data_IF_904092182639
#
_entry.id   IF_904092182639
#
_cell.length_a   1.000
_cell.length_b   1.000
_cell.length_c   1.000
_cell.angle_alpha   90.00
_cell.angle_beta   90.00
_cell.angle_gamma   90.00
#
_symmetry.space_group_name_H-M   'P 1'
#
loop_
_entity.id
_entity.type
_entity.pdbx_description
1 polymer ?
#
# COMPACT_ATOMS: atom_id res chain seq x y z
N UNK A 1 9.72 -5.32 -18.61
CA UNK A 1 10.15 -5.10 -17.23
C UNK A 1 9.25 -3.35 -17.07
N UNK A 2 8.39 -3.07 -15.65
CA UNK A 2 8.22 -1.80 -16.13
C UNK A 2 7.97 -1.40 -14.54
N UNK A 3 8.56 -0.08 -14.44
CA UNK A 3 8.38 0.85 -13.18
C UNK A 3 7.59 2.11 -12.78
N UNK A 4 7.02 1.75 -11.81
CA UNK A 4 6.32 3.04 -11.54
C UNK A 4 6.68 3.64 -10.49
N UNK A 5 5.81 4.94 -10.20
CA UNK A 5 5.64 5.74 -8.96
C UNK A 5 3.88 6.73 -9.05
N UNK A 6 3.97 6.59 -7.85
CA UNK A 6 2.34 7.16 -7.74
C UNK A 6 2.06 8.18 -7.64
N UNK A 7 2.11 9.53 -7.99
CA UNK A 7 2.25 11.05 -7.95
C UNK A 7 1.36 11.60 -7.09
N UNK A 8 0.29 10.95 -6.96
CA UNK A 8 -0.50 11.71 -6.09
C UNK A 8 0.31 11.12 -4.47
N UNK A 9 0.79 9.75 -3.89
CA UNK A 9 1.48 9.59 -2.87
C UNK A 9 3.10 10.63 -3.12
N UNK A 10 3.38 10.57 -3.84
CA UNK A 10 4.42 11.56 -3.63
C UNK A 10 4.01 12.41 -3.25
N UNK A 11 3.20 13.38 -3.63
CA UNK A 11 2.71 14.57 -3.20
C UNK A 11 2.31 14.78 -1.52
N UNK A 12 1.87 13.28 -1.55
CA UNK A 12 1.64 13.32 0.36
C UNK A 12 2.46 13.45 1.21
N UNK A 13 3.83 13.25 0.10
CA UNK A 13 4.65 12.96 0.85
C UNK A 13 5.49 11.68 1.26
N UNK A 14 4.62 10.58 0.56
CA UNK A 14 4.66 9.12 0.47
C UNK A 14 5.42 8.77 -0.32
N UNK A 15 6.95 9.00 -0.98
CA UNK A 15 7.46 8.48 -1.92
C UNK A 15 7.09 6.91 -2.19
N UNK A 16 6.46 6.72 -3.35
CA UNK A 16 5.79 5.35 -4.00
C UNK A 16 7.11 5.40 -5.24
N UNK A 17 7.32 3.81 -5.06
CA UNK A 17 8.02 2.80 -5.84
C UNK A 17 7.92 1.69 -6.42
N UNK A 18 6.89 1.44 -7.19
CA UNK A 18 6.54 0.07 -7.79
C UNK A 18 7.53 -0.24 -9.19
N UNK A 19 7.63 -2.10 -8.87
CA UNK A 19 7.98 -2.30 -10.42
C UNK A 19 6.66 -3.50 -10.58
N UNK A 20 6.66 -3.51 -12.72
CA UNK A 20 5.64 -4.04 -13.07
C UNK A 20 6.32 -5.29 -13.80
N UNK A 21 5.94 -6.74 -13.72
CA UNK A 21 6.47 -7.34 -14.53
C UNK A 21 5.72 -7.98 -15.16
N UNK A 22 5.32 -8.22 -16.73
CA UNK A 22 4.35 -8.52 -17.82
C UNK A 22 4.78 -10.08 -17.51
N UNK A 23 3.51 -10.67 -17.22
CA UNK A 23 3.69 -12.32 -16.83
C UNK A 23 2.64 -13.32 -18.00
N UNK A 24 1.88 -12.27 -18.44
CA UNK A 24 0.81 -12.87 -19.83
C UNK A 24 0.91 -11.78 -20.68
N UNK A 25 -0.17 -12.69 -21.81
CA UNK A 25 -0.54 -11.44 -23.27
C UNK A 25 -1.41 -10.45 -22.77
N UNK A 26 -2.15 -10.47 -21.19
CA UNK A 26 -3.07 -9.77 -20.88
C UNK A 26 -3.03 -9.41 -19.51
N UNK A 27 -1.99 -9.77 -18.82
CA UNK A 27 -1.66 -10.08 -17.29
C UNK A 27 -0.59 -9.41 -16.72
N UNK A 28 -0.72 -8.97 -15.62
CA UNK A 28 0.96 -8.09 -14.97
C UNK A 28 0.97 -8.66 -13.56
N UNK A 29 2.48 -8.71 -12.93
CA UNK A 29 2.29 -8.52 -11.57
C UNK A 29 3.13 -7.34 -11.08
N UNK A 30 2.84 -7.00 -10.30
CA UNK A 30 3.60 -5.50 -9.35
C UNK A 30 3.73 -5.53 -8.27
N UNK A 31 4.93 -5.13 -7.58
CA UNK A 31 5.20 -4.95 -6.14
C UNK A 31 5.16 -3.15 -6.23
N UNK A 32 4.81 -2.53 -5.25
CA UNK A 32 4.44 -1.02 -5.10
C UNK A 32 4.90 -1.01 -3.90
N UNK A 33 6.16 -0.53 -3.49
CA UNK A 33 6.65 -0.08 -1.92
C UNK A 33 6.49 1.64 -1.59
N UNK A 34 6.17 1.81 -0.35
CA UNK A 34 5.75 2.68 -0.07
C UNK A 34 6.54 3.71 1.38
N UNK A 35 7.37 4.61 0.85
CA UNK A 35 7.65 5.27 1.87
C UNK A 35 7.67 6.36 2.63
N UNK A 36 7.38 6.66 3.88
CA UNK A 36 7.02 7.88 4.28
C UNK A 36 7.98 7.90 5.85
N UNK A 37 8.91 9.32 5.77
CA UNK A 37 9.65 9.64 6.64
C UNK A 37 9.40 11.46 6.70
N UNK A 38 8.55 11.38 7.90
CA UNK A 38 7.98 12.24 8.71
C UNK A 38 7.24 13.22 7.76
N UNK A 39 6.03 12.97 7.60
CA UNK A 39 4.97 13.65 6.51
C UNK A 39 4.74 14.89 7.65
N UNK A 40 4.43 15.83 6.60
CA UNK A 40 4.23 17.17 7.28
C UNK A 40 4.51 18.00 9.04
N UNK A 41 6.07 17.55 9.06
CA UNK A 41 6.15 17.89 10.13
C UNK A 41 6.08 16.90 11.45
N UNK A 42 5.19 16.08 11.29
CA UNK A 42 4.63 14.88 12.29
C UNK A 42 5.77 13.60 12.09
N UNK A 43 6.13 13.69 13.99
CA UNK A 43 6.78 11.92 13.84
C UNK A 43 6.67 10.88 13.31
N UNK A 44 5.85 10.40 11.89
CA UNK A 44 5.17 9.18 11.43
C UNK A 44 6.09 8.38 10.41
N UNK A 45 6.36 7.01 10.75
CA UNK A 45 7.36 5.99 9.87
C UNK A 45 6.05 4.96 9.05
N UNK A 46 6.46 5.22 7.59
CA UNK A 46 5.43 4.49 7.51
C UNK A 46 5.94 3.67 6.41
N UNK A 47 6.20 2.31 6.59
CA UNK A 47 6.88 0.96 5.40
C UNK A 47 5.73 0.71 4.64
N UNK A 48 5.26 0.56 3.85
CA UNK A 48 4.28 -0.32 2.88
C UNK A 48 5.01 -1.10 2.12
N UNK A 49 4.21 -2.21 1.71
CA UNK A 49 4.51 -2.72 0.66
C UNK A 49 2.49 -3.19 0.11
N UNK A 50 2.88 -3.17 -1.09
CA UNK A 50 1.86 -4.02 -1.86
C UNK A 50 1.84 -4.29 -3.29
N UNK A 51 1.74 -5.65 -3.07
CA UNK A 51 1.96 -7.01 -3.96
C UNK A 51 0.22 -6.49 -4.84
N UNK A 52 0.57 -6.72 -6.45
CA UNK A 52 -0.83 -6.74 -7.36
C UNK A 52 -0.71 -7.19 -8.06
N UNK A 53 -1.91 -8.13 -8.10
CA UNK A 53 -2.16 -8.66 -9.74
C UNK A 53 -2.76 -7.82 -10.46
N UNK A 54 -2.85 -7.26 -12.58
CA UNK A 54 -3.26 -6.66 -12.74
C UNK A 54 -3.85 -7.09 -14.05
N UNK A 55 -4.43 -7.37 -14.61
CA UNK A 55 -5.94 -7.85 -15.61
C UNK A 55 -6.35 -6.86 -16.63
N UNK A 56 -6.15 -7.26 -17.80
CA UNK A 56 -5.72 -5.98 -18.53
C UNK A 56 -7.19 -6.26 -19.62
N UNK A 57 -8.39 -5.73 -20.23
CA UNK A 57 -9.15 -6.12 -20.75
C UNK A 57 -8.81 -6.04 -22.39
N UNK A 58 -8.02 -4.89 -23.10
CA UNK A 58 -7.47 -4.30 -23.96
C UNK A 58 -7.12 -5.28 -24.82
N UNK A 59 -6.44 -6.46 -24.64
CA UNK A 59 -6.09 -7.88 -25.01
C UNK A 59 -4.56 -7.47 -25.12
N UNK A 60 -3.89 -6.31 -24.58
CA UNK A 60 -2.26 -5.98 -24.35
C UNK A 60 -2.02 -5.70 -23.35
N UNK A 61 -1.33 -5.62 -22.44
CA UNK A 61 -0.42 -5.63 -20.88
C UNK A 61 0.01 -4.01 -21.27
N UNK A 62 -0.58 -2.98 -20.05
CA UNK A 62 -0.53 -1.83 -19.48
C UNK A 62 -1.61 -1.25 -20.45
N UNK A 63 -2.58 -1.06 -21.19
CA UNK A 63 -3.38 -0.59 -21.95
C UNK A 63 -4.78 -0.34 -22.25
N UNK A 64 -5.31 0.75 -21.70
CA UNK A 64 -7.11 0.90 -21.47
C UNK A 64 -7.50 0.24 -20.29
N UNK A 65 -7.99 -0.13 -20.15
CA UNK A 65 -8.89 -0.81 -18.78
C UNK A 65 -8.05 -2.15 -18.14
N UNK A 66 -8.34 -1.72 -16.74
CA UNK A 66 -7.17 -2.99 -16.17
C UNK A 66 -8.32 -2.54 -14.55
N UNK A 67 -8.44 -4.54 -14.29
CA UNK A 67 -8.66 -4.67 -12.87
C UNK A 67 -7.62 -5.33 -12.23
N UNK A 68 -6.93 -5.22 -10.75
CA UNK A 68 -5.77 -5.56 -9.66
C UNK A 68 -6.65 -6.23 -8.98
N UNK A 69 -5.92 -6.84 -8.27
CA UNK A 69 -6.53 -7.42 -7.16
C UNK A 69 -4.73 -7.15 -6.11
N UNK A 70 -4.75 -7.26 -5.13
CA UNK A 70 -2.95 -6.67 -4.74
C UNK A 70 -3.87 -7.31 -2.98
N UNK A 71 -2.39 -7.48 -2.32
CA UNK A 71 -2.12 -7.05 -0.56
C UNK A 71 -1.72 -5.82 -0.52
N UNK A 72 -2.12 -5.52 0.45
CA UNK A 72 -1.72 -4.19 1.31
C UNK A 72 -1.17 -5.02 2.87
N UNK A 73 0.25 -4.56 2.84
CA UNK A 73 1.47 -5.09 3.77
C UNK A 73 2.00 -3.61 4.55
N UNK A 74 1.58 -2.84 5.62
CA UNK A 74 2.29 -1.81 6.03
C UNK A 74 2.22 -1.36 7.30
N UNK A 75 3.76 -1.38 7.98
CA UNK A 75 4.38 -0.96 9.19
C UNK A 75 4.02 0.34 9.32
N UNK A 76 3.45 0.84 10.41
CA UNK A 76 2.91 2.33 10.68
C UNK A 76 3.84 1.92 12.21
N UNK A 77 5.05 3.03 12.31
CA UNK A 77 5.04 4.28 13.83
C UNK A 77 4.53 5.20 13.59
N UNK A 78 3.62 5.72 15.13
CA UNK A 78 2.33 6.87 14.92
C UNK A 78 3.03 6.88 16.63
N UNK A 79 3.98 8.29 16.75
CA UNK A 79 4.32 8.98 18.06
C UNK A 79 3.58 9.80 18.43
N UNK A 80 2.70 10.04 18.76
CA UNK A 80 1.31 11.02 18.85
C UNK A 80 0.72 11.41 20.80
N UNK A 81 1.57 12.52 20.96
CA UNK A 81 0.89 13.04 22.03
C UNK A 81 1.98 12.21 23.76
N UNK A 82 3.11 11.35 23.24
CA UNK A 82 3.34 10.19 24.42
C UNK A 82 3.06 9.12 24.15
N UNK A 83 2.29 8.73 23.13
CA UNK A 83 1.83 6.99 22.66
C UNK A 83 2.83 6.73 21.50
N UNK A 84 2.97 5.22 21.61
CA UNK A 84 3.84 4.62 20.25
C UNK A 84 2.36 3.70 20.02
N UNK A 85 2.38 4.11 18.90
CA UNK A 85 1.48 3.39 17.99
C UNK A 85 2.41 2.59 17.15
N UNK A 86 2.42 0.82 17.33
CA UNK A 86 3.41 -0.05 17.05
C UNK A 86 2.45 -0.86 16.15
N UNK A 87 2.15 -0.90 14.90
CA UNK A 87 1.14 -1.98 14.63
C UNK A 87 1.66 -2.01 12.64
N UNK A 88 1.20 -3.41 12.49
CA UNK A 88 1.26 -4.16 11.11
C UNK A 88 -0.19 -3.70 10.46
N UNK A 89 -0.21 -3.12 9.69
CA UNK A 89 -1.26 -3.24 8.51
C UNK A 89 -1.55 -4.32 7.61
N UNK A 90 -2.25 -5.11 7.82
CA UNK A 90 -2.95 -6.14 6.48
C UNK A 90 -3.94 -6.09 5.81
N UNK A 91 -3.54 -5.86 4.39
CA UNK A 91 -5.32 -5.71 3.89
C UNK A 91 -4.82 -6.39 2.99
N UNK A 92 -6.37 -6.73 1.92
CA UNK A 92 -6.62 -7.16 0.48
C UNK A 92 -7.44 -6.12 0.15
N UNK A 93 -7.05 -5.91 -1.57
CA UNK A 93 -8.08 -4.90 -1.76
C UNK A 93 -8.33 -5.31 -3.41
N UNK A 94 -8.91 -4.78 -3.92
CA UNK A 94 -9.37 -4.62 -5.42
C UNK A 94 -9.15 -2.94 -5.98
N UNK A 95 -8.43 -2.99 -6.92
CA UNK A 95 -7.96 -1.90 -8.35
C UNK A 95 -8.58 -1.99 -9.35
N UNK A 96 -9.33 -0.87 -9.76
CA UNK A 96 -9.44 -0.39 -11.19
C UNK A 96 -9.38 0.98 -11.44
N UNK A 97 -8.91 0.37 -13.03
CA UNK A 97 -8.39 1.57 -13.64
C UNK A 97 -7.93 1.95 -15.11
N UNK A 98 -7.32 2.88 -15.37
CA UNK A 98 -7.77 3.03 -16.64
C UNK A 98 -6.00 3.97 -17.32
N UNK A 99 -5.27 2.81 -18.42
CA UNK A 99 -3.97 3.62 -18.74
C UNK A 99 -4.02 4.11 -19.81
N UNK A 100 -3.88 5.46 -19.70
CA UNK A 100 -2.89 6.49 -21.00
C UNK A 100 -1.97 6.29 -21.55
N UNK A 101 -1.90 5.78 -22.77
CA UNK A 101 -0.30 5.51 -23.52
C UNK A 101 0.31 7.14 -23.68
N UNK A 102 0.98 7.47 -23.19
CA UNK A 102 1.64 9.19 -23.70
C UNK A 102 2.95 8.75 -24.97
N UNK A 103 3.22 8.10 -24.55
CA UNK A 103 4.57 7.54 -25.54
C UNK A 103 4.70 6.00 -25.40
N UNK A 104 5.55 5.59 -26.73
CA UNK A 104 6.04 3.69 -26.54
C UNK A 104 6.77 3.83 -25.27
N UNK A 105 7.05 4.46 -24.63
CA UNK A 105 7.91 3.89 -23.02
C UNK A 105 6.95 4.78 -21.74
N UNK A 106 6.47 5.51 -22.10
CA UNK A 106 5.80 6.23 -20.57
C UNK A 106 4.35 6.11 -20.97
N UNK A 107 3.45 5.70 -19.53
CA UNK A 107 2.00 5.71 -19.38
C UNK A 107 1.65 6.14 -18.62
N UNK A 108 0.49 7.35 -18.38
CA UNK A 108 0.22 7.42 -17.45
C UNK A 108 -1.42 6.45 -17.14
N UNK A 109 -1.30 6.19 -15.90
CA UNK A 109 -3.12 5.03 -15.52
C UNK A 109 -3.62 6.05 -13.84
N UNK A 110 -4.07 5.96 -14.30
CA UNK A 110 -5.50 6.49 -13.40
C UNK A 110 -6.19 5.23 -12.65
N UNK A 111 -6.25 5.29 -11.34
CA UNK A 111 -6.64 4.03 -10.69
C UNK A 111 -6.76 4.47 -9.35
N UNK A 112 -7.97 3.83 -8.97
CA UNK A 112 -8.71 4.05 -7.81
C UNK A 112 -9.77 2.40 -7.50
N UNK A 113 -9.56 1.86 -5.95
CA UNK A 113 -9.39 0.78 -5.40
C UNK A 113 -9.91 0.84 -3.85
N UNK A 114 -10.16 -0.18 -3.27
CA UNK A 114 -10.79 -0.47 -2.18
C UNK A 114 -10.43 -1.84 -1.64
N UNK A 115 -10.42 -1.65 -0.56
CA UNK A 115 -9.68 -3.14 0.17
C UNK A 115 -10.69 -3.15 1.70
N UNK A 116 -10.17 -4.46 1.88
CA UNK A 116 -10.90 -4.85 3.58
C UNK A 116 -9.28 -4.34 4.12
N UNK A 117 -9.09 -3.90 5.27
CA UNK A 117 -8.02 -4.11 6.03
C UNK A 117 -7.97 -4.23 7.19
N UNK A 118 -7.21 -5.39 7.39
CA UNK A 118 -7.65 -5.54 9.11
C UNK A 118 -6.41 -5.44 9.70
N UNK A 119 -7.02 -4.78 11.05
CA UNK A 119 -6.08 -3.82 11.54
C UNK A 119 -6.11 -4.69 12.81
N UNK A 120 -4.38 -5.09 13.39
CA UNK A 120 -4.22 -5.79 14.68
C UNK A 120 -3.36 -4.29 15.37
N UNK A 121 -4.36 -4.41 16.12
CA UNK A 121 -3.86 -2.73 17.02
C UNK A 121 -3.09 -3.36 18.43
N UNK A 122 -2.10 -2.92 18.85
CA UNK A 122 -1.41 -2.43 20.20
C UNK A 122 -1.71 -1.15 21.07
N UNK A 123 -2.36 -0.91 22.07
CA UNK A 123 -1.79 0.28 22.33
C UNK A 123 -0.69 0.80 23.96
N UNK A 124 -0.20 0.98 23.43
CA UNK A 124 0.69 1.46 25.05
C UNK A 124 0.64 3.44 25.22
N UNK A 125 0.54 3.02 25.94
CA UNK A 125 0.84 4.67 27.31
C UNK A 125 2.61 4.60 27.31
N UNK A 126 3.20 6.20 27.23
CA UNK A 126 4.86 6.28 27.27
C UNK A 126 4.91 5.88 28.72
N UNK A 127 4.35 5.97 29.55
CA UNK A 127 4.73 5.97 31.16
C UNK A 127 4.17 4.96 31.97
N UNK A 128 3.55 3.56 31.18
CA UNK A 128 3.07 2.56 32.21
C UNK A 128 4.01 1.32 31.61
N UNK A 129 4.29 0.74 33.08
CA UNK A 129 5.39 -0.48 32.59
C UNK A 129 4.24 -1.71 32.88
N UNK A 130 3.85 -2.16 31.56
CA UNK A 130 2.38 -2.81 31.37
C UNK A 130 3.62 -4.50 31.18
N UNK A 131 5.03 -4.64 31.08
CA UNK A 131 5.45 -5.34 30.76
C UNK A 131 4.74 -6.85 31.19
N UNK A 132 3.81 -6.58 32.73
CA UNK A 132 3.63 -7.77 33.14
C UNK A 132 1.94 -7.93 33.41
N UNK A 133 1.04 -7.12 32.19
CA UNK A 133 0.03 -7.81 32.75
C UNK A 133 -0.83 -8.26 31.59
N UNK A 134 -0.68 -8.59 30.67
CA UNK A 134 -0.97 -9.11 29.43
C UNK A 134 -0.57 -10.50 29.44
N UNK A 135 0.03 -11.13 29.96
CA UNK A 135 0.54 -12.66 29.23
C UNK A 135 -0.15 -13.96 30.67
N UNK A 136 -0.89 -13.97 29.88
CA UNK A 136 -1.74 -15.55 30.02
C UNK A 136 -0.94 -16.72 29.78
N UNK A 137 0.10 -17.43 30.38
CA UNK A 137 0.90 -18.20 29.82
C UNK A 137 2.23 -18.10 28.58
N UNK A 138 2.11 -16.71 28.93
CA UNK A 138 3.63 -16.03 28.13
C UNK A 138 3.12 -15.58 26.85
N UNK A 139 1.94 -15.23 26.00
CA UNK A 139 1.85 -15.55 24.72
C UNK A 139 1.19 -13.98 25.03
N UNK A 140 1.46 -13.10 24.23
CA UNK A 140 1.27 -11.49 23.74
C UNK A 140 0.06 -11.52 23.46
N UNK A 141 -0.92 -11.11 23.78
CA UNK A 141 -2.64 -10.82 22.92
C UNK A 141 -2.87 -9.74 22.62
N UNK A 142 -3.24 -9.68 21.64
CA UNK A 142 -3.28 -8.40 20.39
C UNK A 142 -4.95 -7.93 21.00
N UNK A 143 -5.26 -6.76 21.54
CA UNK A 143 -6.76 -6.50 21.98
C UNK A 143 -8.03 -6.19 21.50
N UNK A 144 -7.53 -6.12 20.34
CA UNK A 144 -8.77 -5.37 19.18
C UNK A 144 -8.93 -6.11 17.51
N UNK A 145 -9.89 -6.64 17.11
CA UNK A 145 -9.89 -7.28 15.73
C UNK A 145 -11.04 -6.34 15.31
N UNK A 146 -10.87 -6.12 13.76
CA UNK A 146 -11.97 -5.62 13.21
C UNK A 146 -11.48 -5.25 11.72
N UNK A 147 -12.46 -5.29 10.53
CA UNK A 147 -12.44 -5.10 9.65
C UNK A 147 -13.13 -3.59 9.02
N UNK A 148 -12.00 -2.79 8.49
CA UNK A 148 -12.67 -1.95 7.82
C UNK A 148 -12.34 -2.22 6.33
N UNK A 149 -13.79 -1.54 5.55
CA UNK A 149 -13.41 -1.18 4.00
C UNK A 149 -13.31 0.15 3.58
N UNK A 150 -12.00 0.53 3.31
CA UNK A 150 -10.99 1.64 3.03
C UNK A 150 -10.54 1.70 1.49
N UNK A 151 -10.28 3.38 0.97
CA UNK A 151 -10.23 3.14 -0.03
C UNK A 151 -8.86 2.69 -0.43
N UNK A 152 -8.11 1.61 -0.92
CA UNK A 152 -6.80 1.09 -0.62
C UNK A 152 -5.59 1.97 -1.43
N UNK A 153 -6.24 2.45 -3.04
CA UNK A 153 -5.24 3.09 -3.61
C UNK A 153 -6.10 3.86 -4.65
N UNK A 154 -5.89 5.64 -4.35
CA UNK A 154 -6.41 6.41 -5.30
C UNK A 154 -5.49 7.39 -5.66
N UNK A 155 -5.11 7.65 -7.16
CA UNK A 155 -4.47 8.48 -7.83
C UNK A 155 -3.86 7.98 -9.15
N UNK A 156 -2.93 8.94 -9.49
CA UNK A 156 -2.50 8.62 -10.72
C UNK A 156 -0.82 8.69 -10.82
N UNK A 157 -0.50 7.83 -11.21
CA UNK A 157 1.04 6.84 -11.74
C UNK A 157 1.30 7.25 -12.87
N UNK A 158 2.62 7.27 -13.07
CA UNK A 158 3.53 7.38 -14.46
C UNK A 158 4.48 6.14 -14.31
N UNK A 159 4.07 5.18 -15.38
CA UNK A 159 4.47 4.02 -15.63
C UNK A 159 5.71 4.33 -16.95
N UNK A 160 7.19 3.65 -16.82
CA UNK A 160 8.29 4.00 -17.69
C UNK A 160 8.35 2.01 -18.37
N UNK A 161 8.37 1.49 -18.98
CA UNK A 161 8.76 0.44 -19.97
C UNK A 161 9.57 0.13 -20.09
N UNK A 162 11.32 -0.59 -19.28
CA UNK A 162 12.40 -0.52 -18.99
C UNK A 162 12.43 -1.63 -20.30
N UNK A 163 12.67 -1.71 -21.99
CA UNK A 163 13.25 -2.45 -22.58
C UNK A 163 14.44 -3.28 -22.55
#
# INVERSE_FOLDING_TARGET
>A
MAVNTDLLMDLAQTPSLGAELVVGERSTVGLNALFNRNPWGKTMHILGVQPEYRYYFSGRPMHREFIGIGGLAASYDITWSGKVYEGIGLGVGMTFGYVFSLTKRVNIDCHAGFGLITYNHKEYYVGDKYDTDYSVNGEQRTNAKGYYILPTRIGVSVTYILK
#
